data_IF_515058008679
#
_entry.id   IF_515058008679
#
_cell.length_a   1.000
_cell.length_b   1.000
_cell.length_c   1.000
_cell.angle_alpha   90.00
_cell.angle_beta   90.00
_cell.angle_gamma   90.00
#
_symmetry.space_group_name_H-M   'P 1'
#
loop_
_entity.id
_entity.type
_entity.pdbx_description
1 polymer ?
#
# COMPACT_ATOMS: atom_id res chain seq x y z
N UNK A 1 -7.96 -31.55 -14.70
CA UNK A 1 -6.73 -30.70 -13.91
C UNK A 1 -7.37 -30.43 -12.74
N UNK A 2 -7.57 -31.33 -11.49
CA UNK A 2 -8.20 -31.05 -10.63
C UNK A 2 -7.31 -30.22 -9.43
N UNK A 3 -5.68 -31.08 -9.62
CA UNK A 3 -4.65 -30.55 -9.03
C UNK A 3 -4.00 -28.95 -9.04
N UNK A 4 -4.06 -28.25 -9.91
CA UNK A 4 -4.01 -26.57 -10.07
C UNK A 4 -5.14 -25.63 -9.77
N UNK A 5 -6.20 -26.14 -9.72
CA UNK A 5 -7.74 -26.01 -8.85
C UNK A 5 -7.49 -25.51 -7.65
N UNK A 6 -7.56 -27.08 -6.83
CA UNK A 6 -7.37 -26.85 -5.36
C UNK A 6 -6.29 -26.09 -4.56
N UNK A 7 -4.91 -26.12 -5.54
CA UNK A 7 -4.10 -25.40 -5.03
C UNK A 7 -4.36 -23.98 -5.45
N UNK A 8 -5.09 -23.42 -6.54
CA UNK A 8 -5.77 -21.97 -6.65
C UNK A 8 -6.36 -21.53 -5.68
N UNK A 9 -7.47 -22.23 -5.12
CA UNK A 9 -8.31 -22.49 -4.17
C UNK A 9 -7.79 -21.83 -2.62
N UNK A 10 -6.69 -22.59 -2.34
CA UNK A 10 -5.87 -22.37 -1.26
C UNK A 10 -5.35 -21.06 -0.98
N UNK A 11 -4.52 -20.66 -2.25
CA UNK A 11 -4.13 -19.23 -2.78
C UNK A 11 -4.97 -18.23 -2.15
N UNK A 12 -5.95 -18.47 -2.97
CA UNK A 12 -7.04 -17.25 -2.82
C UNK A 12 -7.21 -17.12 -1.00
N UNK A 13 -7.39 -18.03 -0.73
CA UNK A 13 -7.97 -18.44 0.51
C UNK A 13 -6.90 -17.40 1.70
N UNK A 14 -5.55 -17.90 0.92
CA UNK A 14 -4.59 -17.08 2.00
C UNK A 14 -4.38 -15.75 1.80
N UNK A 15 -5.25 -15.05 0.30
CA UNK A 15 -4.75 -14.20 -0.33
C UNK A 15 -5.74 -13.21 1.03
N UNK A 16 -6.65 -14.04 0.85
CA UNK A 16 -7.97 -13.33 1.41
C UNK A 16 -8.06 -12.48 2.71
N UNK A 17 -7.28 -13.89 3.76
CA UNK A 17 -6.84 -13.88 5.04
C UNK A 17 -5.50 -12.94 5.18
N UNK A 18 -4.33 -12.59 4.55
CA UNK A 18 -3.34 -11.78 4.68
C UNK A 18 -4.14 -10.01 4.07
N UNK A 19 -5.70 -9.97 3.38
CA UNK A 19 -6.15 -8.95 3.27
C UNK A 19 -6.80 -8.23 4.08
N UNK A 20 -7.34 -9.24 5.00
CA UNK A 20 -7.91 -8.89 6.00
C UNK A 20 -6.91 -8.53 7.29
N UNK A 21 -5.73 -9.03 7.48
CA UNK A 21 -4.89 -8.53 8.41
C UNK A 21 -4.92 -6.83 7.98
N UNK A 22 -4.22 -6.69 6.91
CA UNK A 22 -3.90 -5.34 6.49
C UNK A 22 -4.89 -4.47 6.68
N UNK A 23 -6.11 -4.73 6.34
CA UNK A 23 -7.11 -3.44 7.10
C UNK A 23 -7.32 -3.45 8.07
N UNK A 24 -7.33 -4.79 9.36
CA UNK A 24 -6.96 -4.51 10.82
C UNK A 24 -5.99 -3.49 10.66
N UNK A 25 -4.29 -3.93 10.53
CA UNK A 25 -3.78 -2.97 10.85
C UNK A 25 -3.47 -1.65 10.55
N UNK A 26 -3.88 -1.74 9.48
CA UNK A 26 -4.36 -0.17 9.08
C UNK A 26 -5.03 1.00 9.90
N UNK A 27 -6.51 0.09 10.33
CA UNK A 27 -7.51 0.79 10.88
C UNK A 27 -6.68 0.64 12.48
N UNK A 28 -6.26 0.02 12.81
CA UNK A 28 -5.11 0.22 14.48
C UNK A 28 -4.40 1.36 14.65
N UNK A 29 -3.39 1.32 13.48
CA UNK A 29 -2.42 2.06 13.39
C UNK A 29 -3.09 3.90 12.97
N UNK A 30 -4.13 4.04 12.05
CA UNK A 30 -4.70 4.65 11.85
C UNK A 30 -5.10 5.72 13.37
N UNK A 31 -5.89 4.75 14.06
CA UNK A 31 -6.32 5.40 15.65
C UNK A 31 -5.05 5.37 16.91
N UNK A 32 -3.97 4.83 16.68
CA UNK A 32 -3.41 5.15 17.35
C UNK A 32 -2.26 6.64 17.05
N UNK A 33 -2.04 6.46 15.87
CA UNK A 33 -2.09 7.79 15.22
C UNK A 33 -2.49 9.05 15.44
N UNK A 34 -4.03 9.14 15.55
CA UNK A 34 -4.58 10.05 15.68
C UNK A 34 -5.29 10.61 17.20
N UNK A 35 -4.78 9.28 18.01
CA UNK A 35 -5.14 9.79 19.47
C UNK A 35 -3.85 10.51 19.77
N UNK A 36 -2.46 10.23 19.31
CA UNK A 36 -1.29 10.48 19.57
C UNK A 36 -1.41 12.20 18.93
N UNK A 37 -2.06 12.79 17.85
CA UNK A 37 -2.32 13.90 18.07
C UNK A 37 -3.62 14.66 18.08
N UNK A 38 -4.02 14.03 18.80
CA UNK A 38 -5.74 14.59 19.19
C UNK A 38 -5.56 15.89 19.86
N UNK A 39 -4.59 16.89 20.19
CA UNK A 39 -4.49 17.96 20.22
C UNK A 39 -4.27 18.71 19.14
N UNK A 40 -3.36 18.34 18.10
CA UNK A 40 -3.49 19.04 17.08
C UNK A 40 -4.47 18.83 16.35
N UNK A 41 -5.08 17.87 16.04
CA UNK A 41 -6.76 17.71 15.35
C UNK A 41 -7.71 19.03 16.25
N UNK A 42 -7.86 19.12 17.44
CA UNK A 42 -8.27 19.70 17.78
C UNK A 42 -8.12 21.32 17.64
N UNK A 43 -6.86 21.79 17.63
CA UNK A 43 -6.61 23.08 17.61
C UNK A 43 -6.85 23.56 16.01
N UNK A 44 -6.51 22.29 14.64
CA UNK A 44 -6.73 22.79 13.48
C UNK A 44 -8.43 22.70 13.42
N UNK A 45 -9.45 22.05 14.31
CA UNK A 45 -11.04 22.10 14.12
C UNK A 45 -11.05 23.80 14.85
N UNK A 46 -11.06 24.19 15.72
CA UNK A 46 -10.92 25.53 16.33
C UNK A 46 -10.58 26.41 15.25
N UNK A 47 -10.05 26.33 14.59
CA UNK A 47 -9.41 27.78 13.31
C UNK A 47 -10.70 27.18 12.18
N UNK A 48 -11.62 26.21 12.30
CA UNK A 48 -12.22 25.97 10.96
C UNK A 48 -11.78 24.99 9.47
N UNK A 49 -10.77 24.25 10.07
CA UNK A 49 -9.93 23.57 8.62
C UNK A 49 -10.64 22.95 8.84
N UNK A 50 -10.48 22.70 7.21
CA UNK A 50 -11.59 21.64 6.10
C UNK A 50 -10.90 20.30 6.61
N UNK A 51 -11.85 19.44 6.63
CA UNK A 51 -11.41 18.05 6.50
C UNK A 51 -10.06 17.34 5.60
N UNK A 52 -10.17 18.00 4.53
CA UNK A 52 -8.99 17.82 3.64
C UNK A 52 -7.40 18.64 4.03
N UNK A 53 -7.08 19.02 4.68
CA UNK A 53 -6.20 19.85 5.79
C UNK A 53 -5.83 18.89 6.45
N UNK A 54 -6.61 18.47 7.34
CA UNK A 54 -6.10 17.60 8.78
C UNK A 54 -5.71 16.04 7.47
N UNK A 55 -6.63 15.80 6.27
CA UNK A 55 -5.96 14.63 5.89
C UNK A 55 -4.07 14.54 5.07
N UNK A 56 -4.12 15.92 4.50
CA UNK A 56 -2.99 16.37 3.95
C UNK A 56 -1.57 15.72 4.74
N UNK A 57 -1.40 16.12 5.81
CA UNK A 57 0.04 15.35 6.43
C UNK A 57 0.32 14.04 6.31
N UNK A 58 -0.96 12.85 6.48
CA UNK A 58 -1.20 11.35 6.53
C UNK A 58 -0.92 11.06 4.86
N UNK A 59 -2.10 11.63 4.10
CA UNK A 59 -1.31 10.99 2.48
C UNK A 59 0.02 11.02 2.47
N UNK A 60 0.67 12.44 2.73
CA UNK A 60 2.29 12.83 2.37
C UNK A 60 3.18 12.03 3.09
N UNK A 61 2.93 10.98 3.90
CA UNK A 61 3.56 10.31 4.95
C UNK A 61 3.35 8.65 4.07
N UNK A 62 1.89 8.61 3.62
CA UNK A 62 1.73 7.44 2.71
C UNK A 62 2.58 7.24 1.29
N UNK A 63 1.99 8.63 0.94
CA UNK A 63 3.08 8.66 -0.75
C UNK A 63 4.65 8.13 -0.43
N UNK A 64 5.25 8.92 0.49
CA UNK A 64 6.71 8.64 0.85
C UNK A 64 6.92 6.86 1.16
N UNK A 65 6.01 6.40 2.01
CA UNK A 65 5.72 4.97 2.18
C UNK A 65 6.19 4.48 0.89
N UNK A 66 4.85 4.25 -0.01
CA UNK A 66 4.67 3.97 -1.08
C UNK A 66 5.78 3.92 -2.46
N UNK A 67 6.46 4.91 -2.35
CA UNK A 67 7.81 5.57 -2.72
C UNK A 67 8.81 4.57 -2.65
N UNK A 68 9.42 4.49 -1.75
CA UNK A 68 10.16 3.80 -1.06
C UNK A 68 9.55 2.02 -0.97
N UNK A 69 8.35 1.61 -0.80
CA UNK A 69 7.91 0.46 -0.83
C UNK A 69 8.30 -0.25 -2.40
N UNK A 70 7.85 1.28 -3.23
CA UNK A 70 7.77 0.56 -4.76
C UNK A 70 9.45 0.26 -5.01
N UNK A 71 10.15 1.12 -4.79
CA UNK A 71 11.81 1.19 -5.07
C UNK A 71 12.28 0.25 -4.27
N UNK A 72 12.26 -0.12 -3.53
CA UNK A 72 12.72 -1.73 -2.48
C UNK A 72 12.35 -2.83 -3.76
N UNK A 73 10.96 -3.04 -4.37
CA UNK A 73 10.35 -3.71 -4.80
C UNK A 73 10.69 -4.40 -6.59
N UNK A 74 10.99 -2.81 -6.97
CA UNK A 74 11.46 -2.61 -7.91
C UNK A 74 13.47 -3.61 -7.92
N UNK A 75 14.54 -3.10 -6.86
CA UNK A 75 15.60 -3.74 -6.84
C UNK A 75 15.44 -5.31 -6.42
N UNK A 76 14.11 -5.28 -5.78
CA UNK A 76 14.48 -7.06 -5.56
C UNK A 76 13.73 -7.12 -6.94
N UNK A 77 13.03 -7.16 -7.64
CA UNK A 77 12.44 -7.17 -8.70
C UNK A 77 13.77 -7.85 -10.18
N UNK A 78 14.38 -6.47 -10.27
CA UNK A 78 15.95 -6.93 -10.69
C UNK A 78 16.93 -7.74 -10.28
N UNK A 79 17.39 -7.92 -8.69
CA UNK A 79 18.00 -9.11 -8.19
C UNK A 79 17.34 -10.68 -8.74
N UNK A 80 16.28 -10.04 -8.29
CA UNK A 80 15.48 -12.15 -8.67
C UNK A 80 15.31 -12.14 -10.39
N UNK A 81 15.41 -11.37 -11.24
CA UNK A 81 15.93 -11.43 -12.67
C UNK A 81 16.83 -11.84 -12.77
N UNK A 82 18.23 -11.06 -12.19
CA UNK A 82 19.59 -11.29 -12.62
C UNK A 82 20.30 -12.47 -12.06
N UNK A 83 19.80 -12.95 -10.48
CA UNK A 83 19.58 -14.22 -10.26
C UNK A 83 19.55 -15.58 -10.96
N UNK A 84 18.16 -15.53 -11.43
CA UNK A 84 17.70 -16.68 -12.32
C UNK A 84 18.01 -16.30 -13.66
N UNK A 85 18.26 -15.79 -14.21
CA UNK A 85 19.35 -15.65 -15.67
C UNK A 85 20.82 -16.30 -15.37
N UNK A 86 21.55 -16.26 -14.70
CA UNK A 86 22.60 -17.21 -14.17
C UNK A 86 22.35 -18.04 -14.18
N UNK A 87 21.05 -18.71 -13.82
CA UNK A 87 21.41 -20.38 -13.61
C UNK A 87 20.04 -20.93 -14.69
N UNK A 88 19.42 -19.99 -15.28
CA UNK A 88 18.69 -20.60 -16.80
C UNK A 88 19.14 -20.36 -17.99
N UNK A 89 19.92 -20.16 -18.13
CA UNK A 89 20.08 -19.47 -20.00
C UNK A 89 19.34 -19.27 -20.83
N UNK A 90 18.11 -19.77 -20.68
CA UNK A 90 17.07 -19.54 -21.43
C UNK A 90 16.10 -18.25 -21.55
N UNK A 91 16.38 -18.16 -20.26
CA UNK A 91 15.46 -16.37 -19.59
C UNK A 91 16.13 -15.44 -20.09
N UNK A 92 17.43 -15.94 -20.57
CA UNK A 92 17.85 -14.45 -21.38
C UNK A 92 17.22 -14.41 -22.77
N UNK A 93 17.13 -15.02 -23.36
CA UNK A 93 16.35 -14.93 -25.25
C UNK A 93 14.90 -14.16 -25.27
N UNK A 94 14.26 -14.55 -23.96
CA UNK A 94 12.99 -13.38 -23.62
C UNK A 94 13.01 -12.36 -23.19
N UNK A 95 14.08 -11.78 -22.17
CA UNK A 95 14.26 -10.65 -21.42
C UNK A 95 14.39 -9.31 -22.65
N UNK A 96 13.22 -8.85 -22.98
CA UNK A 96 13.23 -7.50 -23.46
C UNK A 96 13.41 -6.63 -22.52
N UNK A 97 14.81 -5.85 -22.22
CA UNK A 97 15.39 -4.86 -21.48
C UNK A 97 14.05 -3.80 -21.41
N UNK A 98 13.34 -3.16 -22.55
CA UNK A 98 12.41 -2.73 -22.48
C UNK A 98 11.00 -3.08 -21.61
N UNK A 99 10.90 -4.28 -21.09
CA UNK A 99 9.86 -5.08 -20.43
C UNK A 99 10.07 -5.04 -19.11
N UNK A 100 11.23 -5.11 -19.07
CA UNK A 100 11.92 -5.07 -17.19
C UNK A 100 11.64 -3.69 -16.96
N UNK A 101 11.69 -2.61 -17.66
CA UNK A 101 11.69 -1.33 -17.55
C UNK A 101 10.03 -0.90 -17.16
N UNK A 102 9.46 -1.51 -17.98
CA UNK A 102 8.01 -1.06 -17.97
C UNK A 102 7.30 -1.83 -17.02
N UNK A 103 7.93 -2.79 -16.33
CA UNK A 103 7.38 -3.65 -15.21
C UNK A 103 7.59 -2.74 -13.87
N UNK A 104 9.02 -2.64 -13.60
CA UNK A 104 9.69 -1.56 -12.97
C UNK A 104 8.39 -0.01 -12.63
N UNK A 105 8.41 0.44 -13.72
CA UNK A 105 8.02 2.01 -13.88
C UNK A 105 6.54 1.59 -13.22
N UNK A 106 5.99 0.32 -13.97
CA UNK A 106 4.13 -0.05 -13.53
C UNK A 106 4.23 0.00 -12.39
N UNK A 107 5.16 -1.09 -11.39
CA UNK A 107 4.86 -1.67 -10.35
C UNK A 107 4.96 -0.09 -9.40
N UNK A 108 6.25 0.75 -9.85
CA UNK A 108 6.45 1.93 -8.76
C UNK A 108 5.32 2.83 -8.42
N UNK A 109 4.68 2.87 -10.01
CA UNK A 109 3.27 3.63 -9.79
C UNK A 109 1.88 2.89 -9.47
N UNK A 110 1.86 1.68 -9.71
CA UNK A 110 0.63 1.03 -9.29
C UNK A 110 1.31 1.01 -7.05
N UNK A 111 2.65 0.49 -6.97
CA UNK A 111 2.51 0.73 -5.35
C UNK A 111 2.24 1.62 -4.88
N UNK A 112 2.77 3.15 -5.68
CA UNK A 112 2.27 4.50 -4.70
C UNK A 112 0.99 4.95 -4.96
N UNK A 113 0.22 4.05 -5.93
CA UNK A 113 -1.07 4.63 -6.36
C UNK A 113 -2.41 3.33 -4.94
N UNK A 114 -1.77 2.56 -4.84
CA UNK A 114 -2.07 1.43 -4.00
C UNK A 114 -1.90 1.97 -2.84
N UNK A 115 -0.45 2.93 -1.92
CA UNK A 115 -0.42 3.08 -0.73
C UNK A 115 -1.33 4.57 -0.63
N UNK A 116 -1.17 5.11 -1.39
CA UNK A 116 -2.29 6.51 -1.51
C UNK A 116 -3.61 6.34 -1.29
N UNK A 117 -3.99 5.32 -1.78
CA UNK A 117 -5.72 5.00 -2.05
C UNK A 117 -5.97 4.43 -0.76
N UNK A 118 -5.39 3.23 -0.13
CA UNK A 118 -5.27 2.60 0.96
C UNK A 118 -5.61 3.40 2.64
N UNK A 119 -4.06 4.31 2.88
CA UNK A 119 -4.16 5.49 3.36
C UNK A 119 -5.22 6.02 3.10
N UNK A 120 -5.58 6.86 2.10
CA UNK A 120 -6.69 7.81 2.15
C UNK A 120 -7.93 7.26 2.28
N UNK A 121 -8.44 6.05 2.18
CA UNK A 121 -9.46 5.29 2.24
C UNK A 121 -9.92 5.14 4.19
N UNK A 122 -8.28 4.67 4.42
CA UNK A 122 -8.35 4.59 6.19
C UNK A 122 -8.76 5.54 6.86
N UNK A 123 -8.06 7.15 6.46
CA UNK A 123 -7.95 8.09 6.95
C UNK A 123 -9.72 8.93 7.08
N UNK A 124 -10.17 8.58 6.05
CA UNK A 124 -11.58 9.09 5.59
C UNK A 124 -12.39 8.52 6.31
N UNK A 125 -12.40 6.81 6.44
CA UNK A 125 -12.98 6.44 6.92
C UNK A 125 -13.38 6.59 8.46
N UNK A 126 -12.31 6.71 9.27
CA UNK A 126 -11.97 7.57 10.84
C UNK A 126 -12.53 8.68 10.88
N UNK A 127 -12.50 9.72 10.07
CA UNK A 127 -12.97 11.24 10.12
C UNK A 127 -13.93 11.34 9.90
N UNK A 128 -15.09 10.33 9.11
CA UNK A 128 -16.34 10.15 9.15
C UNK A 128 -17.04 9.45 10.60
N UNK A 129 -16.03 8.62 11.00
CA UNK A 129 -16.26 8.14 12.61
C UNK A 129 -16.40 8.93 13.74
N UNK A 130 -15.53 9.88 13.49
CA UNK A 130 -14.97 10.77 14.15
C UNK A 130 -15.97 12.01 14.88
N UNK A 131 -17.05 12.51 14.13
CA UNK A 131 -17.80 13.68 13.99
C UNK A 131 -19.50 13.22 14.29
N UNK A 132 -19.75 12.08 14.74
CA UNK A 132 -21.40 11.61 14.97
C UNK A 132 -21.19 10.88 16.41
N UNK A 133 -20.23 10.35 17.10
CA UNK A 133 -19.87 9.66 18.01
C UNK A 133 -19.39 10.58 19.25
N UNK A 134 -19.32 11.78 19.31
CA UNK A 134 -19.22 13.00 20.25
C UNK A 134 -19.99 13.85 20.74
N UNK A 135 -21.66 13.36 20.33
CA UNK A 135 -22.69 13.74 20.23
C UNK A 135 -23.83 13.02 20.70
#
# INVERSE_FOLDING_TARGET
NDNVTKIGLILIGLVALMLLTVVLLINNTVRLALFSQRFIIRSMQLVGAKRWFIQRPFLFQAMWHGALAGLIACLLLYLLVSFTTQRIADLNLIQNTNRLYLLGGSLLVLGMMVAVASTYRAVAKYLRLSLDELF
#
